data_IF_900831139727
#
_entry.id   IF_900831139727
#
_cell.length_a   1.000
_cell.length_b   1.000
_cell.length_c   1.000
_cell.angle_alpha   90.00
_cell.angle_beta   90.00
_cell.angle_gamma   90.00
#
_symmetry.space_group_name_H-M   'P 1'
#
loop_
_entity.id
_entity.type
_entity.pdbx_description
1 polymer ?
#
# COMPACT_ATOMS: atom_id res chain seq x y z
N UNK A 1 -3.83 18.88 -15.82
CA UNK A 1 -4.92 18.62 -15.81
C UNK A 1 -4.58 17.36 -15.16
N UNK A 2 -4.68 17.31 -13.47
CA UNK A 2 -4.85 16.59 -12.84
C UNK A 2 -5.91 15.83 -12.62
N UNK A 3 -7.22 16.63 -13.14
CA UNK A 3 -8.79 16.74 -13.27
C UNK A 3 -9.14 15.87 -13.93
N UNK A 4 -8.68 14.95 -14.59
CA UNK A 4 -9.26 13.79 -15.46
C UNK A 4 -9.01 12.03 -14.89
N UNK A 5 -8.31 12.17 -13.63
CA UNK A 5 -8.48 11.25 -13.08
C UNK A 5 -9.95 10.94 -12.43
N UNK A 6 -10.72 9.82 -12.91
CA UNK A 6 -12.01 9.48 -12.90
C UNK A 6 -12.41 9.28 -11.39
N UNK A 7 -13.84 10.08 -10.77
CA UNK A 7 -13.86 10.09 -9.29
C UNK A 7 -13.64 8.79 -8.64
N UNK A 8 -13.88 7.43 -9.18
CA UNK A 8 -13.42 6.34 -9.42
C UNK A 8 -12.11 5.94 -8.82
N UNK A 9 -10.78 6.11 -9.56
CA UNK A 9 -9.09 5.84 -8.94
C UNK A 9 -9.12 6.70 -8.00
N UNK A 10 -9.69 7.76 -7.65
CA UNK A 10 -9.57 8.62 -6.49
C UNK A 10 -10.27 7.95 -5.26
N UNK A 11 -11.10 7.56 -5.33
CA UNK A 11 -11.84 6.50 -4.43
C UNK A 11 -11.39 5.13 -3.90
N UNK A 12 -10.93 4.22 -4.93
CA UNK A 12 -10.49 3.09 -4.86
C UNK A 12 -9.04 3.45 -3.87
N UNK A 13 -8.25 4.87 -4.30
CA UNK A 13 -6.95 5.07 -3.71
C UNK A 13 -7.02 5.44 -2.26
N UNK A 14 -8.30 6.14 -1.59
CA UNK A 14 -8.17 6.76 -0.82
C UNK A 14 -9.13 5.30 0.42
N UNK A 15 -9.92 4.18 0.16
CA UNK A 15 -10.54 3.36 0.66
C UNK A 15 -8.75 2.27 0.75
N UNK A 16 -7.30 2.38 -0.44
CA UNK A 16 -6.99 1.26 -0.78
C UNK A 16 -6.00 2.08 0.55
N UNK A 17 -5.76 3.37 0.51
CA UNK A 17 -4.97 3.84 2.08
C UNK A 17 -5.90 3.68 3.66
N UNK A 18 -6.83 3.51 3.39
CA UNK A 18 -7.64 3.10 5.06
C UNK A 18 -7.29 1.90 5.04
N UNK A 19 -7.20 0.54 4.12
CA UNK A 19 -6.74 -0.55 4.53
C UNK A 19 -5.44 -0.89 4.26
N UNK A 20 -4.93 -0.17 3.80
CA UNK A 20 -3.01 -0.17 4.10
C UNK A 20 -2.73 -0.11 5.19
N UNK A 21 -3.67 1.20 6.14
CA UNK A 21 -3.35 1.80 7.28
C UNK A 21 -3.91 0.71 8.27
N UNK A 22 -4.70 -0.05 8.65
CA UNK A 22 -5.11 -1.22 9.28
C UNK A 22 -3.93 -2.12 9.19
N UNK A 23 -3.36 -2.46 7.88
CA UNK A 23 -2.38 -3.67 7.62
C UNK A 23 -0.91 -3.08 8.38
N UNK A 24 -1.16 -2.02 8.57
CA UNK A 24 0.37 -1.30 8.78
C UNK A 24 0.51 -1.18 10.12
N UNK A 25 -0.68 -1.14 10.76
CA UNK A 25 -0.91 -0.74 12.32
C UNK A 25 -1.07 -2.15 12.72
N UNK A 26 -1.71 -3.08 11.96
CA UNK A 26 -1.88 -4.71 12.87
C UNK A 26 -0.43 -5.18 12.78
N UNK A 27 0.54 -4.93 11.16
CA UNK A 27 1.79 -5.65 11.47
C UNK A 27 3.30 -4.76 12.12
N UNK A 28 2.71 -3.42 12.34
CA UNK A 28 3.62 -3.21 13.71
C UNK A 28 3.34 -3.52 14.95
N UNK A 29 2.07 -3.94 15.48
CA UNK A 29 1.59 -4.59 16.74
C UNK A 29 2.43 -6.25 16.60
N UNK A 30 2.40 -7.02 15.57
CA UNK A 30 3.34 -8.09 15.36
C UNK A 30 4.75 -7.72 15.53
N UNK A 31 5.33 -6.72 14.85
CA UNK A 31 6.45 -6.60 15.20
C UNK A 31 6.97 -6.18 17.09
N UNK A 32 6.31 -5.79 17.35
CA UNK A 32 6.09 -5.33 18.57
C UNK A 32 6.03 -6.67 19.74
N UNK A 33 5.38 -7.33 18.95
CA UNK A 33 4.82 -8.74 19.54
C UNK A 33 6.46 -9.80 19.91
N UNK A 34 7.03 -9.41 18.40
CA UNK A 34 8.52 -10.10 18.68
C UNK A 34 9.63 -9.56 19.67
N UNK A 35 9.20 -8.01 20.38
CA UNK A 35 9.82 -7.98 21.67
C UNK A 35 9.62 -8.54 22.88
N UNK A 36 8.57 -9.22 22.93
CA UNK A 36 7.68 -9.69 24.19
C UNK A 36 6.88 -8.90 24.93
N UNK A 37 6.47 -7.63 24.14
CA UNK A 37 5.76 -6.04 24.43
C UNK A 37 4.72 -6.79 24.81
N UNK A 38 4.00 -6.44 26.04
CA UNK A 38 2.67 -6.57 25.80
C UNK A 38 1.27 -5.52 25.13
N UNK A 39 0.53 -6.66 24.15
CA UNK A 39 -0.45 -6.48 22.99
C UNK A 39 -1.47 -5.54 23.99
N UNK A 40 -2.29 -4.56 23.19
CA UNK A 40 -3.57 -4.09 23.47
C UNK A 40 -4.88 -4.96 23.40
N UNK A 41 -4.31 -6.22 22.14
CA UNK A 41 -5.25 -7.11 21.74
C UNK A 41 -5.16 -8.50 21.75
N UNK A 42 -5.50 -9.52 22.00
CA UNK A 42 -5.04 -11.07 21.49
C UNK A 42 -4.42 -11.21 20.08
N UNK A 43 -3.50 -11.98 20.43
CA UNK A 43 -2.74 -12.89 19.29
C UNK A 43 -3.69 -12.69 18.25
N UNK A 44 -4.38 -13.97 18.37
CA UNK A 44 -5.62 -14.17 17.63
C UNK A 44 -6.32 -13.60 16.74
N UNK A 45 -7.26 -12.16 17.31
CA UNK A 45 -7.75 -11.09 16.93
C UNK A 45 -6.93 -10.45 15.71
N UNK A 46 -6.04 -10.42 16.18
CA UNK A 46 -4.48 -9.28 15.73
C UNK A 46 -4.51 -9.94 14.12
N UNK A 47 -4.06 -11.58 14.20
CA UNK A 47 -4.05 -12.17 12.70
C UNK A 47 -4.90 -12.08 11.97
N UNK A 48 -6.27 -12.28 13.07
CA UNK A 48 -7.66 -12.37 12.13
C UNK A 48 -7.58 -10.99 11.05
N UNK A 49 -7.93 -9.69 12.01
CA UNK A 49 -7.63 -8.53 11.13
C UNK A 49 -6.97 -8.44 10.52
N UNK A 50 -5.37 -8.60 10.15
CA UNK A 50 -4.61 -8.26 9.53
C UNK A 50 -4.61 -9.35 8.14
N UNK A 51 -4.93 -10.78 8.32
CA UNK A 51 -5.29 -11.65 6.79
C UNK A 51 -6.51 -11.20 6.15
N UNK A 52 -7.43 -10.87 7.25
CA UNK A 52 -9.23 -11.13 6.35
C UNK A 52 -8.61 -9.40 5.54
N UNK A 53 -8.32 -8.30 6.49
CA UNK A 53 -8.36 -7.21 5.61
C UNK A 53 -7.39 -7.37 4.78
N UNK A 54 -6.10 -7.68 4.37
CA UNK A 54 -4.79 -7.89 3.43
C UNK A 54 -6.08 -9.01 2.25
N UNK A 55 -6.49 -10.11 2.74
CA UNK A 55 -7.17 -10.50 2.12
C UNK A 55 -8.49 -9.88 0.70
N UNK A 56 -8.97 -9.08 1.95
CA UNK A 56 -10.33 -8.25 1.59
C UNK A 56 -9.75 -6.57 0.49
N UNK A 57 -8.31 -6.85 0.23
CA UNK A 57 -7.83 -5.44 0.10
C UNK A 57 -7.15 -5.73 -1.30
N UNK A 58 -6.52 -6.92 -1.69
CA UNK A 58 -6.11 -7.53 -3.11
C UNK A 58 -6.76 -6.49 -4.08
N UNK A 59 -8.06 -6.94 -4.01
CA UNK A 59 -9.07 -6.34 -5.28
C UNK A 59 -8.61 -4.73 -5.47
N UNK A 60 -8.77 -4.06 -4.75
CA UNK A 60 -8.37 -2.73 -5.02
C UNK A 60 -6.93 -2.41 -5.09
N UNK A 61 -5.72 -2.90 -4.68
CA UNK A 61 -4.63 -3.28 -5.11
C UNK A 61 -4.27 -3.29 -6.52
N UNK A 62 -4.73 -4.43 -6.65
CA UNK A 62 -4.74 -5.10 -8.22
C UNK A 62 -5.37 -4.06 -9.00
N UNK A 63 -6.96 -3.87 -8.69
CA UNK A 63 -7.15 -2.50 -9.63
C UNK A 63 -6.26 -0.98 -9.75
N UNK A 64 -5.43 -0.96 -8.82
CA UNK A 64 -4.70 0.39 -8.35
C UNK A 64 -3.60 0.25 -9.14
N UNK A 65 -2.71 -0.61 -8.95
CA UNK A 65 -1.55 -1.32 -10.05
C UNK A 65 -2.22 -0.78 -11.28
N UNK A 66 -3.48 -1.47 -12.16
CA UNK A 66 -3.42 -1.81 -13.26
C UNK A 66 -3.79 -0.49 -13.69
N UNK A 67 -4.52 0.25 -12.55
CA UNK A 67 -4.86 1.61 -13.27
C UNK A 67 -3.73 2.61 -13.06
N UNK A 68 -2.26 2.04 -12.35
CA UNK A 68 -1.15 3.24 -12.41
C UNK A 68 0.04 2.61 -13.54
N UNK A 69 -0.28 1.21 -13.37
CA UNK A 69 0.79 1.00 -14.48
C UNK A 69 1.14 1.73 -15.93
N UNK A 70 0.17 1.84 -16.47
CA UNK A 70 0.00 2.32 -18.17
C UNK A 70 1.12 3.79 -18.20
N UNK A 71 0.30 4.40 -16.50
CA UNK A 71 1.07 5.60 -16.95
C UNK A 71 2.39 6.03 -16.23
N UNK A 72 2.92 5.07 -15.77
CA UNK A 72 4.75 5.05 -15.75
C UNK A 72 5.22 4.62 -16.94
N UNK A 73 4.68 4.08 -17.80
CA UNK A 73 5.13 3.85 -19.11
C UNK A 73 5.07 4.63 -20.06
N UNK A 74 3.71 5.43 -20.14
CA UNK A 74 3.53 6.67 -20.93
C UNK A 74 4.34 8.03 -21.40
N UNK A 75 4.96 7.75 -22.82
CA UNK A 75 5.95 8.19 -23.47
C UNK A 75 5.50 9.70 -24.15
N UNK A 76 4.11 10.02 -24.24
CA UNK A 76 3.66 11.62 -24.99
C UNK A 76 4.34 12.56 -23.77
N UNK A 77 4.35 13.79 -24.66
CA UNK A 77 4.64 15.02 -23.94
C UNK A 77 3.33 15.45 -23.08
N UNK A 78 2.24 15.17 -24.03
CA UNK A 78 1.05 15.70 -22.87
C UNK A 78 0.81 15.04 -21.65
N UNK A 79 1.44 13.31 -21.22
CA UNK A 79 1.21 12.43 -20.27
C UNK A 79 2.21 12.87 -19.40
N UNK A 80 3.81 13.00 -19.94
CA UNK A 80 4.74 13.55 -19.02
C UNK A 80 4.44 14.79 -18.46
N UNK A 81 4.30 15.77 -18.86
CA UNK A 81 3.62 16.91 -18.38
C UNK A 81 3.10 16.67 -17.12
N UNK A 82 1.86 15.90 -16.86
CA UNK A 82 1.37 15.53 -15.83
C UNK A 82 2.17 15.06 -14.70
N UNK A 83 2.96 14.16 -14.83
CA UNK A 83 3.41 13.46 -13.86
C UNK A 83 5.17 13.79 -14.06
N UNK A 84 5.71 14.81 -13.40
CA UNK A 84 7.12 14.74 -12.90
C UNK A 84 8.09 13.16 -13.02
N UNK A 85 9.03 13.08 -13.16
CA UNK A 85 9.78 11.86 -13.39
C UNK A 85 10.34 11.55 -12.01
N UNK A 86 9.96 12.41 -10.91
CA UNK A 86 10.46 11.71 -9.43
C UNK A 86 8.85 11.31 -8.94
N UNK A 87 7.83 11.82 -9.49
CA UNK A 87 6.69 11.09 -9.29
C UNK A 87 6.54 9.53 -9.84
N UNK A 88 6.73 9.42 -10.68
CA UNK A 88 6.64 8.49 -11.85
C UNK A 88 7.79 7.40 -10.57
N UNK A 89 8.99 7.89 -10.90
CA UNK A 89 10.01 6.67 -9.72
C UNK A 89 9.31 6.91 -8.70
N UNK A 90 8.58 7.29 -8.20
CA UNK A 90 8.33 7.03 -6.42
C UNK A 90 7.06 5.95 -6.48
N UNK A 91 5.81 6.35 -7.82
CA UNK A 91 5.03 5.57 -7.85
C UNK A 91 5.22 3.79 -8.89
N UNK A 92 6.31 4.05 -9.05
CA UNK A 92 6.83 2.79 -9.49
C UNK A 92 7.22 2.09 -8.27
N UNK A 93 8.23 2.42 -7.75
CA UNK A 93 8.78 2.32 -6.28
C UNK A 93 7.83 1.84 -5.52
N UNK A 94 6.03 2.02 -4.65
CA UNK A 94 5.27 2.04 -4.77
C UNK A 94 5.01 0.70 -5.16
N UNK A 95 4.43 0.58 -6.23
CA UNK A 95 3.93 -0.52 -7.26
C UNK A 95 5.04 -1.53 -6.87
N UNK A 96 5.88 -1.59 -6.49
CA UNK A 96 7.26 -2.56 -6.91
C UNK A 96 6.90 -3.12 -5.31
N UNK A 97 7.35 -2.58 -3.88
CA UNK A 97 7.25 -2.69 -3.03
C UNK A 97 5.75 -3.46 -2.58
N UNK A 98 4.55 -2.34 -3.13
CA UNK A 98 3.44 -2.92 -2.73
C UNK A 98 2.99 -4.48 -2.71
N UNK A 99 3.62 -4.94 -4.69
CA UNK A 99 3.81 -6.44 -5.26
C UNK A 99 4.19 -7.47 -4.39
N UNK A 100 5.65 -6.75 -4.13
CA UNK A 100 6.49 -7.67 -3.26
C UNK A 100 5.51 -8.42 -2.22
N UNK A 101 5.22 -7.39 -1.48
CA UNK A 101 4.47 -7.44 0.34
C UNK A 101 3.18 -8.27 0.02
N UNK A 102 2.44 -7.65 -0.74
CA UNK A 102 1.57 -8.73 -1.05
C UNK A 102 2.20 -10.38 -1.74
N UNK A 103 2.63 -10.39 -2.95
CA UNK A 103 3.35 -11.15 -2.85
C UNK A 103 3.74 -12.56 -2.02
N UNK A 104 4.62 -11.72 -1.42
CA UNK A 104 5.10 -12.52 0.27
C UNK A 104 4.13 -12.66 1.17
N UNK A 105 3.17 -11.82 1.36
CA UNK A 105 2.11 -12.15 1.86
C UNK A 105 1.35 -13.59 1.88
N UNK A 106 0.85 -13.68 0.28
CA UNK A 106 0.01 -14.61 0.22
C UNK A 106 1.11 -15.78 -0.43
N UNK A 107 2.53 -15.99 -0.16
CA UNK A 107 3.30 -16.65 -0.38
C UNK A 107 3.56 -17.58 1.25
N UNK A 108 3.43 -16.43 2.07
CA UNK A 108 3.58 -17.31 3.67
C UNK A 108 2.36 -18.25 3.68
N UNK A 109 1.38 -17.62 3.10
CA UNK A 109 0.40 -18.68 3.38
C UNK A 109 0.41 -20.30 2.84
N UNK A 110 0.82 -20.41 1.41
CA UNK A 110 0.83 -21.36 0.55
C UNK A 110 2.43 -22.32 1.25
N UNK A 111 3.39 -21.25 2.07
CA UNK A 111 4.83 -22.34 2.36
C UNK A 111 4.38 -22.93 3.50
N UNK A 112 4.94 -24.68 3.28
CA UNK A 112 5.08 -25.13 4.48
C UNK A 112 6.44 -25.65 4.89
N UNK A 113 7.87 -25.47 4.37
CA UNK A 113 8.85 -24.89 4.90
C UNK A 113 9.51 -24.03 5.88
N UNK A 114 9.75 -24.61 6.65
CA UNK A 114 10.37 -23.46 7.60
C UNK A 114 11.04 -22.29 7.43
N UNK A 115 12.25 -23.07 6.39
CA UNK A 115 13.42 -22.02 6.11
C UNK A 115 12.69 -20.91 4.75
N UNK A 116 12.12 -21.75 4.25
CA UNK A 116 11.08 -20.87 3.09
C UNK A 116 10.32 -19.73 3.86
N UNK A 117 9.51 -20.38 4.73
CA UNK A 117 8.50 -19.40 6.01
C UNK A 117 9.56 -17.96 6.67
N UNK A 118 10.30 -17.91 7.13
CA UNK A 118 11.16 -17.25 8.02
C UNK A 118 11.39 -16.27 6.65
N UNK A 119 12.57 -16.76 5.83
CA UNK A 119 13.15 -15.42 4.16
C UNK A 119 11.64 -15.12 3.59
N UNK A 120 10.44 -15.88 3.89
CA UNK A 120 8.97 -15.03 3.25
C UNK A 120 8.76 -13.71 4.47
N UNK A 121 8.79 -14.11 5.66
CA UNK A 121 8.34 -13.03 6.26
C UNK A 121 9.05 -11.90 6.38
N UNK A 122 10.57 -11.99 6.73
CA UNK A 122 11.40 -11.11 6.51
C UNK A 122 11.30 -10.31 5.17
N UNK A 123 10.41 -10.60 3.77
CA UNK A 123 10.84 -10.29 2.87
C UNK A 123 9.43 -9.21 3.16
N UNK A 124 8.39 -9.58 3.52
CA UNK A 124 7.10 -9.27 3.47
C UNK A 124 7.29 -8.03 4.76
N UNK A 125 7.87 -8.03 5.65
CA UNK A 125 8.04 -7.27 7.00
C UNK A 125 8.80 -6.12 6.19
N UNK A 126 10.27 -6.14 5.53
CA UNK A 126 10.91 -5.04 5.49
C UNK A 126 9.94 -4.41 3.95
N UNK A 127 9.69 -5.16 2.58
CA UNK A 127 8.93 -4.57 1.93
C UNK A 127 7.78 -3.45 2.53
N UNK A 128 7.16 -3.76 3.05
CA UNK A 128 6.18 -3.13 4.14
C UNK A 128 6.29 -1.85 4.92
N UNK A 129 7.61 -2.13 5.69
CA UNK A 129 8.31 -0.76 6.10
C UNK A 129 8.65 -0.09 5.23
N UNK A 130 9.62 -0.24 4.19
CA UNK A 130 10.16 0.30 3.05
C UNK A 130 8.86 1.15 2.14
N UNK A 131 7.68 0.77 2.07
CA UNK A 131 7.06 0.67 1.28
C UNK A 131 5.74 2.36 2.24
N UNK A 132 6.50 2.23 3.50
CA UNK A 132 5.43 3.16 4.27
C UNK A 132 6.29 4.65 4.11
N UNK A 133 7.60 4.90 3.85
CA UNK A 133 7.50 6.07 3.11
C UNK A 133 7.55 7.04 1.69
N UNK A 134 7.38 6.02 0.93
CA UNK A 134 7.07 6.58 -0.30
C UNK A 134 5.15 7.09 -0.64
N UNK A 135 4.88 5.96 0.31
CA UNK A 135 3.23 5.83 0.39
C UNK A 135 2.92 7.09 1.25
N UNK A 136 3.76 7.69 2.04
CA UNK A 136 3.30 8.52 2.99
C UNK A 136 3.48 10.04 2.58
N UNK A 137 4.76 9.96 1.73
CA UNK A 137 4.84 11.26 0.89
C UNK A 137 3.97 11.06 -0.24
N UNK A 138 3.53 9.85 -0.96
CA UNK A 138 2.54 10.25 -1.89
C UNK A 138 1.09 10.74 -1.13
N UNK A 139 0.72 10.30 -0.45
CA UNK A 139 -0.12 10.65 0.31
C UNK A 139 -0.39 12.09 0.58
N UNK A 140 0.74 12.76 1.13
CA UNK A 140 0.70 14.03 1.42
C UNK A 140 0.87 15.05 0.37
N UNK A 141 1.45 14.30 -0.77
CA UNK A 141 1.66 15.37 -2.04
C UNK A 141 -0.15 15.53 -2.40
N UNK A 142 -0.96 14.30 -2.72
CA UNK A 142 -1.69 14.16 -3.20
C UNK A 142 -3.06 14.51 -2.88
N UNK A 143 -3.44 13.74 -1.79
CA UNK A 143 -4.55 13.41 -0.91
C UNK A 143 -4.80 14.85 0.06
N UNK A 144 -4.18 15.79 1.08
CA UNK A 144 -3.69 16.83 1.28
C UNK A 144 -4.63 17.71 0.43
N UNK A 145 -4.04 18.01 -0.78
CA UNK A 145 -4.25 19.44 -1.57
C UNK A 145 -5.81 18.82 -1.96
N UNK A 146 -6.04 17.78 -2.12
CA UNK A 146 -7.48 17.05 -2.56
C UNK A 146 -8.55 17.93 -1.31
N UNK A 147 -8.11 17.61 -0.15
CA UNK A 147 -8.93 17.04 0.69
C UNK A 147 -9.13 18.88 1.50
N UNK A 148 -7.99 19.91 1.23
CA UNK A 148 -8.79 21.48 1.44
C UNK A 148 -8.97 21.87 -0.11
N UNK A 149 -9.00 21.28 -1.01
CA UNK A 149 -10.08 21.90 -2.09
C UNK A 149 -11.84 21.82 -1.96
N UNK A 150 -11.64 20.68 -0.94
CA UNK A 150 -12.70 20.07 -0.79
C UNK A 150 -14.14 20.40 0.29
N UNK A 151 -13.15 20.90 1.67
CA UNK A 151 -13.40 21.37 3.09
C UNK A 151 -13.51 23.04 2.05
N UNK A 152 -12.63 23.76 1.63
CA UNK A 152 -12.25 25.39 1.40
C UNK A 152 -13.70 25.62 0.76
N UNK A 153 -14.91 24.86 -0.07
CA UNK A 153 -15.84 25.13 -0.88
C UNK A 153 -16.91 24.39 -0.48
N UNK A 154 -16.97 24.44 0.88
CA UNK A 154 -18.38 23.93 1.54
C UNK A 154 -18.39 25.45 2.01
#
# INVERSE_FOLDING_TARGET
MWTRRTPWTMQIGLWLAVWIAVELVTGLLFYVARWQLPLPVSGALLTAVHIYVGVASIPFVVAKIWLTVPLLWARSARDVAISPPHERAVSALIVTLYTVSYGSGIAIYFTTGLVGKALLVDVHLWSSLLAFPPTAWHMVRHVVPAWRSLVWRL
#
